data_IF_777219001631
#
_entry.id   IF_777219001631
#
_cell.length_a   1.000
_cell.length_b   1.000
_cell.length_c   1.000
_cell.angle_alpha   90.00
_cell.angle_beta   90.00
_cell.angle_gamma   90.00
#
_symmetry.space_group_name_H-M   'P 1'
#
loop_
_entity.id
_entity.type
_entity.pdbx_description
1 polymer ?
#
# COMPACT_ATOMS: atom_id res chain seq x y z
N UNK A 1 11.11 -1.28 12.19
CA UNK A 1 11.67 -0.01 12.62
C UNK A 1 11.05 0.35 13.78
N UNK A 2 9.62 -0.28 14.34
CA UNK A 2 9.06 -0.18 15.49
C UNK A 2 9.81 -0.81 16.68
N UNK A 3 10.22 -2.19 16.22
CA UNK A 3 11.05 -2.88 17.60
C UNK A 3 12.64 -2.10 17.45
N UNK A 4 12.62 -1.63 16.35
CA UNK A 4 14.17 -0.99 17.18
C UNK A 4 14.27 0.45 17.49
N UNK A 5 13.35 0.54 17.69
CA UNK A 5 12.64 1.98 18.39
C UNK A 5 12.62 1.84 19.85
N UNK A 6 11.78 0.36 20.23
CA UNK A 6 11.50 0.14 21.26
C UNK A 6 12.70 -0.40 21.97
N UNK A 7 13.97 -1.07 21.69
CA UNK A 7 14.51 -1.56 21.35
C UNK A 7 15.78 0.13 22.17
N UNK A 8 15.52 0.96 21.64
CA UNK A 8 16.46 1.94 21.87
C UNK A 8 15.62 2.96 23.08
N UNK A 9 14.64 2.48 23.89
CA UNK A 9 13.99 3.06 24.47
C UNK A 9 13.17 4.58 24.26
N UNK A 10 13.23 4.54 23.08
CA UNK A 10 12.82 5.79 22.43
C UNK A 10 11.37 6.15 22.20
N UNK A 11 10.51 7.38 22.35
CA UNK A 11 9.47 7.50 21.70
C UNK A 11 9.33 7.87 20.29
N UNK A 12 7.87 8.00 19.71
CA UNK A 12 8.15 8.24 17.73
C UNK A 12 8.36 9.99 17.89
N UNK A 13 8.20 10.60 19.13
CA UNK A 13 8.43 12.06 19.22
C UNK A 13 10.25 11.97 18.99
N UNK A 14 10.94 11.27 19.92
CA UNK A 14 12.03 11.58 19.88
C UNK A 14 12.91 11.41 18.99
N UNK A 15 12.24 9.76 17.92
CA UNK A 15 13.20 9.52 16.87
C UNK A 15 12.77 10.71 15.34
N UNK A 16 11.33 11.18 16.08
CA UNK A 16 11.10 12.27 14.87
C UNK A 16 11.93 13.12 15.07
N UNK A 17 12.40 13.88 16.43
CA UNK A 17 12.82 15.02 16.62
C UNK A 17 14.07 15.44 16.51
N UNK A 18 14.84 13.81 16.38
CA UNK A 18 16.26 13.34 16.31
C UNK A 18 16.41 13.01 14.65
N UNK A 19 15.03 12.92 14.13
CA UNK A 19 15.46 12.66 12.60
C UNK A 19 15.06 13.64 11.64
N UNK A 20 15.23 14.83 12.33
CA UNK A 20 14.32 15.92 11.47
C UNK A 20 13.24 16.01 10.79
N UNK A 21 12.43 15.42 11.39
CA UNK A 21 11.05 15.17 10.68
C UNK A 21 9.83 15.27 11.82
N UNK A 22 8.51 15.51 11.08
CA UNK A 22 7.69 15.89 12.18
C UNK A 22 7.21 14.73 12.90
N UNK A 23 6.67 14.49 14.09
CA UNK A 23 6.09 13.14 14.97
C UNK A 23 4.66 12.53 14.04
N UNK A 24 4.10 13.47 13.37
CA UNK A 24 3.14 12.42 12.37
C UNK A 24 3.60 12.04 11.18
N UNK A 25 4.60 12.64 10.95
CA UNK A 25 5.13 12.21 9.84
C UNK A 25 6.04 10.47 10.01
N UNK A 26 6.77 10.84 11.23
CA UNK A 26 7.55 9.40 11.88
C UNK A 26 6.37 8.27 12.36
N UNK A 27 5.32 8.99 12.48
CA UNK A 27 4.43 7.74 13.38
C UNK A 27 3.59 6.96 11.57
N UNK A 28 3.27 8.06 10.88
CA UNK A 28 3.22 7.44 9.56
C UNK A 28 3.79 6.52 8.49
N UNK A 29 5.25 6.54 8.91
CA UNK A 29 5.99 5.69 8.32
C UNK A 29 6.40 4.56 9.41
N UNK A 30 6.48 4.84 10.36
CA UNK A 30 6.31 3.34 11.45
C UNK A 30 5.07 2.49 11.04
N UNK A 31 4.11 2.93 10.90
CA UNK A 31 2.95 2.05 10.65
C UNK A 31 2.73 1.84 9.36
N UNK A 32 3.35 2.11 7.94
CA UNK A 32 3.41 1.86 6.67
C UNK A 32 2.94 2.25 5.90
N UNK A 33 2.03 3.94 6.46
CA UNK A 33 1.35 4.15 5.75
C UNK A 33 2.15 5.73 4.51
N UNK A 34 3.19 5.59 5.15
CA UNK A 34 4.03 6.68 3.93
C UNK A 34 5.83 5.70 3.45
N UNK A 35 5.96 6.39 2.39
CA UNK A 35 6.90 6.27 2.00
C UNK A 35 7.99 7.02 2.17
N UNK A 36 8.85 7.48 2.81
CA UNK A 36 9.57 8.33 2.90
C UNK A 36 11.08 7.97 1.64
N UNK A 37 11.56 9.60 1.57
CA UNK A 37 12.96 9.10 0.75
C UNK A 37 13.94 8.79 1.08
N UNK A 38 14.95 8.13 0.63
CA UNK A 38 16.35 7.68 1.38
C UNK A 38 16.71 8.58 2.13
N UNK A 39 16.81 10.05 2.25
CA UNK A 39 17.32 11.10 2.69
C UNK A 39 16.83 10.59 4.35
N UNK A 40 15.39 10.82 4.38
CA UNK A 40 14.66 10.55 5.59
C UNK A 40 14.98 9.27 6.05
N UNK A 41 15.02 8.27 5.16
CA UNK A 41 15.47 6.69 6.14
C UNK A 41 16.60 6.98 6.42
N UNK A 42 17.47 7.63 5.77
CA UNK A 42 19.39 7.36 6.21
C UNK A 42 19.11 8.29 7.51
N UNK A 43 18.24 9.17 7.82
CA UNK A 43 18.20 9.87 8.98
C UNK A 43 17.35 9.57 9.78
N UNK A 44 16.49 8.60 9.73
CA UNK A 44 15.72 7.20 11.22
C UNK A 44 17.15 6.41 11.04
N UNK A 45 17.45 5.75 10.10
CA UNK A 45 18.40 4.80 10.16
C UNK A 45 19.57 4.73 11.20
N UNK A 46 20.53 6.09 11.07
CA UNK A 46 21.22 6.76 12.04
C UNK A 46 20.67 6.74 13.28
N UNK A 47 19.56 7.43 13.57
CA UNK A 47 19.38 8.08 15.27
C UNK A 47 18.83 6.34 15.73
N UNK A 48 18.12 5.51 14.72
CA UNK A 48 17.34 4.44 15.54
C UNK A 48 19.15 3.05 15.23
N UNK A 49 20.26 3.21 15.63
CA UNK A 49 21.79 2.88 15.18
C UNK A 49 21.30 1.09 14.16
N UNK A 50 20.37 1.67 13.08
CA UNK A 50 21.12 0.64 12.08
C UNK A 50 20.87 0.73 10.75
N UNK A 51 21.19 -0.45 10.08
CA UNK A 51 21.74 -0.15 8.52
C UNK A 51 20.31 0.54 7.81
N UNK A 52 20.89 1.27 6.78
CA UNK A 52 19.46 1.56 6.12
C UNK A 52 18.86 0.71 5.37
N UNK A 53 19.98 -0.45 4.94
CA UNK A 53 19.54 -2.16 4.39
C UNK A 53 18.33 -2.97 5.45
N UNK A 54 18.87 -2.89 6.26
CA UNK A 54 17.93 -3.51 7.49
C UNK A 54 16.44 -2.62 7.09
N UNK A 55 15.96 -1.34 7.76
CA UNK A 55 15.19 -0.48 7.12
C UNK A 55 14.14 -0.73 5.93
N UNK A 56 14.85 -1.13 4.66
CA UNK A 56 14.18 -1.13 3.98
C UNK A 56 13.66 -2.84 3.55
N UNK A 57 14.73 -3.92 4.23
CA UNK A 57 14.03 -5.09 3.87
C UNK A 57 12.97 -5.52 5.10
N UNK A 58 12.80 -4.99 6.09
CA UNK A 58 11.64 -4.84 6.87
C UNK A 58 10.16 -4.01 6.84
N UNK A 59 10.46 -2.96 5.67
CA UNK A 59 9.21 -2.77 4.68
C UNK A 59 9.23 -3.57 3.64
N UNK A 60 9.73 -4.13 2.77
CA UNK A 60 9.67 -5.13 1.78
C UNK A 60 9.28 -6.38 2.53
N UNK A 61 9.57 -6.72 3.32
CA UNK A 61 8.94 -8.48 4.41
C UNK A 61 7.26 -7.84 4.43
N UNK A 62 7.20 -6.97 5.36
CA UNK A 62 5.71 -6.41 5.42
C UNK A 62 4.69 -6.38 3.95
N UNK A 63 4.96 -5.25 2.70
CA UNK A 63 4.78 -5.26 2.11
C UNK A 63 4.60 -6.91 1.31
N UNK A 64 5.19 -7.70 0.85
CA UNK A 64 5.05 -9.30 0.44
C UNK A 64 4.87 -9.89 1.15
N UNK A 65 4.14 -9.96 2.61
CA UNK A 65 3.52 -10.30 4.03
C UNK A 65 2.36 -10.25 3.24
N UNK A 66 1.71 -8.72 3.27
CA UNK A 66 0.25 -8.52 2.91
C UNK A 66 0.26 -8.83 1.68
N UNK A 67 0.90 -8.82 0.21
CA UNK A 67 0.46 -9.75 -0.70
C UNK A 67 0.76 -10.54 -0.69
N UNK A 68 1.43 -11.99 0.07
CA UNK A 68 1.06 -12.86 -0.22
C UNK A 68 -0.11 -13.90 0.41
N UNK A 69 -0.41 -12.65 1.31
CA UNK A 69 -1.74 -13.15 1.96
C UNK A 69 -2.76 -13.14 1.15
N UNK A 70 -2.78 -11.62 0.03
CA UNK A 70 -3.90 -11.45 -0.84
C UNK A 70 -3.88 -12.45 -1.78
N UNK A 71 -2.97 -12.66 -2.53
CA UNK A 71 -2.34 -13.87 -3.25
C UNK A 71 -3.01 -15.17 -2.84
N UNK A 72 -2.79 -15.99 -1.92
CA UNK A 72 -3.61 -16.76 -1.35
C UNK A 72 -5.13 -16.91 -1.14
N UNK A 73 -5.51 -15.97 -0.71
CA UNK A 73 -6.79 -15.33 -1.04
C UNK A 73 -7.50 -15.01 -1.97
N UNK A 74 -7.20 -15.14 -3.28
CA UNK A 74 -7.38 -14.90 -4.91
C UNK A 74 -7.43 -16.33 -5.27
N UNK A 75 -6.13 -16.79 -4.87
CA UNK A 75 -6.29 -18.17 -5.35
C UNK A 75 -6.97 -18.96 -4.69
N UNK A 76 -7.50 -18.93 -4.00
CA UNK A 76 -9.15 -19.24 -3.34
C UNK A 76 -10.28 -19.38 -3.91
N UNK A 77 -10.15 -17.86 -3.97
CA UNK A 77 -11.51 -17.47 -4.73
C UNK A 77 -11.39 -18.31 -6.45
N UNK A 78 -10.37 -18.28 -6.74
CA UNK A 78 -10.18 -18.50 -8.17
C UNK A 78 -9.58 -19.77 -8.63
N UNK A 79 -9.90 -20.71 -7.93
CA UNK A 79 -9.11 -22.42 -8.05
C UNK A 79 -10.00 -23.19 -8.90
N UNK A 80 -11.00 -22.78 -9.20
CA UNK A 80 -12.09 -23.57 -10.10
C UNK A 80 -11.84 -23.10 -11.52
N UNK A 81 -10.75 -22.46 -12.07
CA UNK A 81 -10.48 -21.70 -12.96
C UNK A 81 -9.64 -23.50 -13.66
N UNK A 82 -10.21 -23.52 -15.10
CA UNK A 82 -9.07 -24.61 -15.49
C UNK A 82 -7.61 -24.70 -15.98
N UNK A 83 -7.45 -25.48 -15.65
CA UNK A 83 -6.09 -25.65 -15.67
C UNK A 83 -4.81 -25.24 -16.81
N UNK A 84 -5.56 -25.29 -18.06
CA UNK A 84 -4.50 -25.18 -19.22
C UNK A 84 -4.43 -23.60 -19.04
N UNK A 85 -4.95 -22.35 -18.27
CA UNK A 85 -4.87 -21.31 -17.81
C UNK A 85 -3.74 -20.85 -16.73
N UNK A 86 -3.26 -21.81 -16.28
CA UNK A 86 -2.79 -21.69 -14.70
C UNK A 86 -1.35 -20.32 -14.82
N UNK A 87 -0.90 -20.40 -15.74
CA UNK A 87 0.58 -19.14 -16.02
C UNK A 87 -0.02 -18.07 -16.28
N UNK A 88 -1.11 -18.03 -16.76
CA UNK A 88 -1.48 -16.84 -17.27
C UNK A 88 -2.46 -16.42 -15.42
N UNK A 89 -3.34 -17.42 -15.14
CA UNK A 89 -4.23 -17.04 -14.22
C UNK A 89 -3.16 -16.44 -12.78
N UNK A 90 -1.70 -16.96 -12.83
CA UNK A 90 -1.33 -16.97 -11.78
C UNK A 90 -0.55 -15.74 -11.37
N UNK A 91 0.12 -15.19 -12.83
CA UNK A 91 0.15 -13.64 -12.77
C UNK A 91 -0.56 -12.96 -12.67
N UNK A 92 -2.00 -13.16 -13.15
CA UNK A 92 -2.79 -11.72 -12.79
C UNK A 92 -3.23 -11.63 -11.45
N UNK A 93 -3.27 -12.95 -10.81
CA UNK A 93 -4.09 -13.24 -9.33
C UNK A 93 -2.18 -12.27 -8.43
N UNK A 94 -1.54 -12.42 -8.85
CA UNK A 94 -0.08 -12.18 -8.35
C UNK A 94 -0.23 -10.16 -8.46
N UNK A 95 -0.30 -9.70 -9.34
CA UNK A 95 -0.57 -8.69 -9.98
C UNK A 95 -1.74 -7.75 -9.49
N UNK A 96 -3.11 -8.58 -9.36
CA UNK A 96 -4.14 -8.24 -8.62
C UNK A 96 -4.34 -7.67 -6.92
N UNK A 97 -3.43 -8.76 -6.34
CA UNK A 97 -2.56 -8.76 -4.92
C UNK A 97 -1.89 -7.64 -4.15
N UNK A 98 -0.86 -7.27 -5.43
CA UNK A 98 -0.10 -6.13 -5.75
C UNK A 98 -0.62 -4.88 -5.22
N UNK A 99 -1.93 -4.62 -6.39
CA UNK A 99 -2.60 -3.56 -6.53
C UNK A 99 -3.81 -3.85 -5.16
N UNK A 100 -4.05 -4.29 -5.21
CA UNK A 100 -5.03 -4.60 -3.79
C UNK A 100 -4.27 -3.75 -2.39
N UNK A 101 -3.38 -4.53 -2.30
CA UNK A 101 -2.30 -3.98 -1.16
C UNK A 101 -2.24 -2.20 -1.26
N UNK A 102 -1.89 -1.98 -2.28
CA UNK A 102 -1.70 -0.48 -2.88
C UNK A 102 -3.01 0.20 -2.98
N UNK A 103 -4.03 0.11 -2.95
CA UNK A 103 -5.09 0.45 -3.12
C UNK A 103 -5.66 0.68 -1.84
N UNK A 104 -5.43 -0.09 -0.44
CA UNK A 104 -5.99 -0.01 0.91
C UNK A 104 -4.76 1.26 1.51
N UNK A 105 -3.66 1.04 0.84
CA UNK A 105 -2.48 1.80 1.63
C UNK A 105 -2.97 3.67 0.90
N UNK A 106 -3.49 3.46 -0.05
CA UNK A 106 -4.06 4.67 -0.94
C UNK A 106 -5.15 5.22 -0.16
N UNK A 107 -5.95 4.47 -0.31
CA UNK A 107 -7.21 4.63 0.52
C UNK A 107 -7.11 5.30 2.05
N UNK A 108 -5.82 4.74 3.08
CA UNK A 108 -5.88 4.95 3.98
C UNK A 108 -5.37 6.50 4.02
N UNK A 109 -4.35 6.64 3.09
CA UNK A 109 -3.93 8.42 2.98
C UNK A 109 -4.70 9.61 2.52
N UNK A 110 -5.70 9.38 1.96
CA UNK A 110 -6.45 9.97 1.19
C UNK A 110 -8.34 10.16 2.71
N UNK A 111 -8.15 9.18 3.28
CA UNK A 111 -8.74 9.27 4.42
C UNK A 111 -8.09 9.94 5.60
N UNK A 112 -6.90 10.73 5.52
CA UNK A 112 -6.23 11.21 6.45
C UNK A 112 -6.09 12.33 6.38
N UNK A 113 -5.43 13.07 5.22
CA UNK A 113 -4.78 13.86 4.20
C UNK A 113 -5.87 14.36 3.59
N UNK A 114 -7.13 14.06 3.04
CA UNK A 114 -7.90 14.61 1.86
C UNK A 114 -7.59 14.22 0.66
N UNK A 115 -8.31 14.52 -0.03
CA UNK A 115 -8.53 14.32 -1.77
C UNK A 115 -7.50 15.83 -2.40
N UNK A 116 -7.75 16.56 -1.49
CA UNK A 116 -7.40 18.26 -2.31
C UNK A 116 -6.85 18.54 -1.16
N UNK A 117 -5.60 19.38 -2.17
CA UNK A 117 -4.86 20.20 -1.01
C UNK A 117 -4.64 21.83 -1.45
N UNK A 118 -3.54 22.46 -1.06
CA UNK A 118 -3.62 23.72 -1.02
C UNK A 118 -2.81 23.76 -1.87
N UNK A 119 -2.46 24.41 -3.10
CA UNK A 119 -1.61 24.24 -4.27
C UNK A 119 -1.55 25.96 -4.36
N UNK A 120 0.10 26.53 -4.77
CA UNK A 120 0.30 27.41 -5.07
C UNK A 120 2.06 27.96 -5.87
N UNK A 121 1.76 28.25 -6.79
CA UNK A 121 3.10 28.18 -7.76
C UNK A 121 4.16 29.36 -7.20
N UNK A 122 3.88 30.13 -6.86
CA UNK A 122 4.40 31.53 -6.82
C UNK A 122 3.82 32.18 -5.67
N UNK A 123 4.91 33.12 -4.60
CA UNK A 123 4.70 33.73 -3.62
C UNK A 123 3.54 34.56 -4.04
N UNK A 124 3.00 35.53 -4.83
CA UNK A 124 2.65 36.22 -5.42
C UNK A 124 0.64 35.84 -6.20
N UNK A 125 0.89 34.52 -5.84
CA UNK A 125 -0.68 33.96 -6.47
C UNK A 125 -1.39 33.31 -5.12
N UNK A 126 -2.53 33.69 -5.22
CA UNK A 126 -3.67 33.08 -4.08
C UNK A 126 -4.07 31.72 -4.16
N UNK A 127 -3.71 30.99 -3.24
CA UNK A 127 -3.17 29.13 -3.29
C UNK A 127 -5.25 28.95 -3.61
N UNK A 128 -4.76 27.67 -4.18
CA UNK A 128 -6.41 27.30 -4.77
C UNK A 128 -6.57 25.76 -4.30
N UNK A 129 -7.44 24.95 -4.46
CA UNK A 129 -7.64 23.58 -4.21
C UNK A 129 -6.57 22.99 -5.29
N UNK A 130 -5.96 22.04 -4.99
CA UNK A 130 -5.80 20.78 -6.49
C UNK A 130 -6.02 19.23 -5.71
N UNK A 131 -6.11 18.61 -6.40
CA UNK A 131 -6.83 17.30 -6.29
C UNK A 131 -4.74 16.42 -5.92
N UNK A 132 -4.89 15.53 -5.14
CA UNK A 132 -3.60 15.54 -4.85
C UNK A 132 -3.27 14.19 -5.83
N UNK A 133 -1.53 13.97 -6.02
CA UNK A 133 -1.20 12.78 -7.11
C UNK A 133 -1.94 11.78 -6.45
N UNK A 134 -1.53 11.42 -5.28
CA UNK A 134 -2.28 9.40 -4.90
C UNK A 134 -3.32 9.56 -4.84
N UNK A 135 -4.73 10.28 -4.98
CA UNK A 135 -5.98 10.19 -5.57
C UNK A 135 -6.30 9.40 -6.93
N UNK A 136 -5.29 10.55 -8.34
CA UNK A 136 -5.50 10.03 -9.01
C UNK A 136 -4.75 8.49 -9.38
N UNK A 137 -3.81 8.58 -8.70
CA UNK A 137 -2.58 7.16 -8.63
C UNK A 137 -3.71 6.04 -8.14
N UNK A 138 -4.82 6.35 -7.13
CA UNK A 138 -6.10 5.54 -6.20
C UNK A 138 -6.70 5.16 -7.60
N UNK A 139 -7.03 6.23 -8.11
CA UNK A 139 -8.28 5.95 -9.32
C UNK A 139 -7.39 5.08 -10.41
N UNK A 140 -6.54 5.34 -10.82
CA UNK A 140 -6.26 4.61 -12.08
C UNK A 140 -5.18 3.05 -11.50
N UNK A 141 -5.35 2.96 -10.12
CA UNK A 141 -4.72 1.38 -9.95
C UNK A 141 -6.31 0.84 -9.86
N UNK A 142 -7.62 1.68 -9.40
CA UNK A 142 -8.66 1.03 -8.90
C UNK A 142 -9.06 0.10 -10.44
N UNK A 143 -9.21 1.22 -11.38
CA UNK A 143 -9.67 0.43 -12.81
C UNK A 143 -8.66 -0.30 -13.33
N UNK A 144 -7.40 -0.47 -13.05
CA UNK A 144 -6.67 -1.39 -13.52
C UNK A 144 -6.96 -2.87 -12.77
N UNK A 145 -6.92 -2.55 -11.81
CA UNK A 145 -7.41 -3.78 -10.79
C UNK A 145 -9.07 -4.57 -11.08
N UNK A 146 -10.39 -3.69 -10.96
CA UNK A 146 -11.20 -4.06 -11.83
C UNK A 146 -11.07 -4.88 -12.95
N UNK A 147 -10.14 -4.13 -13.66
CA UNK A 147 -10.19 -5.17 -15.19
C UNK A 147 -9.51 -6.25 -15.01
N UNK A 148 -8.38 -6.31 -14.08
CA UNK A 148 -8.09 -8.04 -13.83
C UNK A 148 -8.83 -8.61 -13.34
N UNK A 149 -9.75 -8.28 -12.06
CA UNK A 149 -10.55 -9.22 -11.54
C UNK A 149 -11.62 -9.54 -12.28
N UNK A 150 -12.30 -8.35 -13.27
CA UNK A 150 -13.28 -8.83 -14.60
C UNK A 150 -12.83 -10.30 -15.54
N UNK A 151 -11.11 -9.81 -15.63
CA UNK A 151 -10.73 -11.03 -16.72
C UNK A 151 -10.64 -12.49 -15.49
N UNK A 152 -10.04 -12.18 -14.42
CA UNK A 152 -9.90 -13.62 -13.71
C UNK A 152 -11.38 -14.63 -13.71
N UNK A 153 -12.57 -13.36 -13.42
CA UNK A 153 -14.00 -13.87 -12.87
C UNK A 153 -14.97 -14.53 -14.47
N UNK A 154 -14.31 -13.63 -15.46
CA UNK A 154 -14.63 -14.24 -17.26
C UNK A 154 -13.74 -15.64 -17.66
N UNK A 155 -12.76 -15.95 -16.80
CA UNK A 155 -12.19 -17.38 -16.85
C UNK A 155 -12.35 -18.91 -16.27
N UNK A 156 -13.69 -18.04 -15.06
CA UNK A 156 -14.67 -19.57 -14.57
C UNK A 156 -15.20 -20.08 -15.34
N UNK A 157 -15.82 -21.49 -14.93
CA UNK A 157 -16.85 -22.03 -15.72
C UNK A 157 -18.42 -21.21 -15.59
N UNK A 158 -18.70 -21.17 -16.43
CA UNK A 158 -20.13 -20.43 -16.28
C UNK A 158 -21.37 -21.13 -15.18
N UNK A 159 -21.20 -22.28 -14.79
CA UNK A 159 -21.87 -23.00 -13.72
C UNK A 159 -21.36 -22.41 -12.47
N UNK A 160 -19.77 -21.75 -11.87
CA UNK A 160 -20.07 -21.33 -10.67
C UNK A 160 -20.54 -20.09 -10.41
N UNK A 161 -21.34 -20.22 -9.76
CA UNK A 161 -21.77 -18.94 -8.84
C UNK A 161 -20.67 -18.45 -7.94
N UNK A 162 -20.03 -17.62 -8.28
CA UNK A 162 -19.04 -17.16 -6.88
C UNK A 162 -20.09 -16.26 -6.08
N UNK A 163 -19.95 -16.88 -4.94
CA UNK A 163 -20.19 -15.51 -4.14
C UNK A 163 -19.88 -13.74 -4.57
N UNK A 164 -20.37 -13.37 -5.67
CA UNK A 164 -19.55 -12.41 -6.51
C UNK A 164 -19.45 -11.05 -5.48
N UNK A 165 -20.16 -10.91 -4.31
CA UNK A 165 -20.38 -9.83 -3.28
C UNK A 165 -19.55 -10.31 -2.40
N UNK A 166 -19.96 -10.91 -1.40
CA UNK A 166 -19.17 -11.02 0.25
C UNK A 166 -18.06 -11.50 0.52
N UNK A 167 -17.37 -12.15 -0.77
CA UNK A 167 -16.00 -13.03 -0.86
C UNK A 167 -14.79 -11.87 -1.73
N UNK A 168 -15.25 -11.33 -3.05
CA UNK A 168 -14.66 -10.45 -3.45
C UNK A 168 -14.31 -9.22 -2.26
N UNK A 169 -15.25 -8.90 -1.56
CA UNK A 169 -15.31 -7.83 -1.29
C UNK A 169 -14.48 -7.78 0.12
N UNK A 170 -14.22 -9.26 0.74
CA UNK A 170 -13.34 -9.30 1.77
C UNK A 170 -14.22 -9.32 3.39
N UNK A 171 -15.70 -8.53 3.21
CA UNK A 171 -16.51 -8.72 4.40
C UNK A 171 -16.94 -9.77 5.09
N UNK A 172 -16.38 -9.94 6.01
CA UNK A 172 -17.32 -10.91 6.89
C UNK A 172 -18.23 -10.38 7.31
#
# INVERSE_FOLDING_TARGET
MKQKRLEKKMTQVDVATKSGISSKYYGSIENGKNSPSIEKLSAIAKVLGCSLHFLLNDRMDDMENRVKLETNRLQEIFEKIPRDKLSLVEGLITQAARLRVLLDDNWKDILENGEYEKFKQSENQMAYDRKRPIVENYDNRDKTYQTIIKQLTDLLPPNVKVDKKSKLLGRK
#
